data_IF_059348718853
#
_entry.id   IF_059348718853
#
_cell.length_a   1.000
_cell.length_b   1.000
_cell.length_c   1.000
_cell.angle_alpha   90.00
_cell.angle_beta   90.00
_cell.angle_gamma   90.00
#
_symmetry.space_group_name_H-M   'P 1'
#
loop_
_entity.id
_entity.type
_entity.pdbx_description
1 polymer ?
#
# COMPACT_ATOMS: atom_id res chain seq x y z
N UNK A 1 24.47 -12.66 -2.53
CA UNK A 1 24.29 -11.00 -2.57
C UNK A 1 22.85 -11.20 -3.05
N UNK A 2 21.97 -12.24 -2.99
CA UNK A 2 20.71 -11.95 -3.84
C UNK A 2 19.22 -11.53 -2.94
N UNK A 3 19.31 -10.94 -2.20
CA UNK A 3 18.42 -11.04 -0.78
C UNK A 3 18.44 -9.46 -0.22
N UNK A 4 17.51 -8.59 -0.62
CA UNK A 4 17.06 -7.03 0.18
C UNK A 4 17.14 -7.18 0.56
N UNK A 5 18.02 -5.95 1.68
CA UNK A 5 18.06 -6.54 3.25
C UNK A 5 17.29 -5.62 3.73
N UNK A 6 17.11 -3.88 3.30
CA UNK A 6 16.10 -3.35 3.69
C UNK A 6 15.23 -2.37 2.61
N UNK A 7 14.45 -1.43 2.85
CA UNK A 7 13.23 -0.54 2.78
C UNK A 7 14.32 0.28 1.51
N UNK A 8 15.44 0.63 2.20
CA UNK A 8 16.49 1.19 0.92
C UNK A 8 16.68 0.86 -0.29
N UNK A 9 16.72 -0.61 -0.36
CA UNK A 9 17.15 -1.00 -1.41
C UNK A 9 16.04 -2.23 -2.32
N UNK A 10 14.67 -1.75 -1.81
CA UNK A 10 13.53 -1.88 -2.25
C UNK A 10 12.81 -0.96 -2.91
N UNK A 11 13.46 -0.66 -3.91
CA UNK A 11 13.27 -0.41 -5.68
C UNK A 11 11.97 -1.06 -6.34
N UNK A 12 10.92 -0.07 -5.88
CA UNK A 12 9.63 -0.34 -7.22
C UNK A 12 10.03 -0.69 -8.51
N UNK A 13 9.13 -1.39 -8.73
CA UNK A 13 9.35 -2.19 -10.42
C UNK A 13 9.89 -1.04 -11.33
N UNK A 14 10.06 -0.87 -12.24
CA UNK A 14 10.17 0.00 -13.16
C UNK A 14 9.33 0.23 -13.93
N UNK A 15 8.34 1.36 -14.40
CA UNK A 15 7.35 1.16 -14.96
C UNK A 15 7.41 1.51 -16.90
N UNK A 16 8.73 0.74 -16.55
CA UNK A 16 9.14 -0.10 -18.34
C UNK A 16 8.57 -1.22 -18.40
N UNK A 17 8.63 -1.94 -17.16
CA UNK A 17 8.11 -3.31 -17.22
C UNK A 17 6.71 -3.75 -17.44
N UNK A 18 5.80 -3.04 -17.41
CA UNK A 18 4.91 -2.91 -17.88
C UNK A 18 3.53 -2.39 -16.65
N UNK A 19 2.26 -1.93 -17.02
CA UNK A 19 1.82 -1.87 -15.93
C UNK A 19 0.99 -3.08 -15.57
N UNK A 20 0.57 -3.35 -14.58
CA UNK A 20 -0.32 -4.35 -13.99
C UNK A 20 -2.12 -3.97 -13.41
N UNK A 21 -2.69 -4.45 -14.93
CA UNK A 21 -4.12 -4.16 -14.63
C UNK A 21 -4.64 -5.18 -13.87
N UNK A 22 -5.59 -5.15 -12.85
CA UNK A 22 -6.52 -5.83 -12.38
C UNK A 22 -8.12 -6.27 -12.69
N UNK A 23 -8.24 -6.94 -13.80
CA UNK A 23 -9.58 -7.11 -13.98
C UNK A 23 -10.65 -7.55 -13.33
N UNK A 24 -12.12 -6.60 -13.27
CA UNK A 24 -13.38 -6.51 -11.88
C UNK A 24 -13.77 -7.79 -13.23
N UNK A 25 -14.42 -8.68 -11.65
CA UNK A 25 -15.19 -9.40 -12.39
C UNK A 25 -16.81 -8.90 -12.65
N UNK A 26 -17.86 -9.40 -13.50
CA UNK A 26 -18.97 -8.74 -13.80
C UNK A 26 -19.72 -8.69 -12.26
N UNK A 27 -20.70 -7.48 -12.17
CA UNK A 27 -20.82 -7.13 -10.88
C UNK A 27 -20.19 -6.29 -9.67
N UNK A 28 -19.06 -6.09 -10.09
CA UNK A 28 -18.01 -5.83 -8.53
C UNK A 28 -18.19 -4.29 -8.70
N UNK A 29 -18.78 -3.85 -7.66
CA UNK A 29 -18.64 -2.43 -7.52
C UNK A 29 -17.74 -2.32 -5.85
N UNK A 30 -16.72 -0.57 -6.17
CA UNK A 30 -16.42 0.13 -4.61
C UNK A 30 -17.28 -0.59 -3.85
N UNK A 31 -16.43 -1.14 -2.43
CA UNK A 31 -16.94 -1.13 -1.33
C UNK A 31 -15.94 -0.15 -0.08
N UNK A 32 -16.84 1.00 0.70
CA UNK A 32 -16.38 1.47 1.82
C UNK A 32 -16.36 0.82 3.24
N UNK A 33 -15.35 0.31 3.41
CA UNK A 33 -15.62 -0.56 5.14
C UNK A 33 -15.01 0.78 5.99
N UNK A 34 -15.47 0.21 7.20
CA UNK A 34 -14.99 1.11 8.39
C UNK A 34 -13.45 1.05 8.77
N UNK A 35 -12.80 1.66 9.32
CA UNK A 35 -11.45 1.38 9.83
C UNK A 35 -11.46 1.00 11.41
N UNK A 36 -10.95 -0.01 11.42
CA UNK A 36 -10.76 -0.28 13.04
C UNK A 36 -10.43 0.31 13.68
N UNK A 37 -10.29 0.01 15.34
CA UNK A 37 -10.21 0.75 16.54
C UNK A 37 -8.68 0.20 16.68
N UNK A 38 -7.63 0.50 15.91
CA UNK A 38 -5.84 0.30 16.31
C UNK A 38 -5.25 0.60 17.71
N UNK A 39 -4.98 -0.04 18.67
CA UNK A 39 -4.00 -0.17 19.86
C UNK A 39 -3.33 1.23 19.15
N UNK A 40 -3.21 2.37 20.42
CA UNK A 40 -1.74 2.87 19.62
C UNK A 40 -0.60 2.24 20.17
N UNK A 41 -0.11 2.09 20.54
CA UNK A 41 1.47 1.26 20.44
C UNK A 41 1.43 0.37 18.92
N UNK A 42 0.43 -0.34 18.21
CA UNK A 42 0.52 -0.70 17.36
C UNK A 42 0.77 0.63 15.72
N UNK A 43 -0.31 1.13 16.33
CA UNK A 43 -0.39 2.84 15.13
C UNK A 43 0.66 3.25 15.17
N UNK A 44 1.15 3.32 16.24
CA UNK A 44 3.14 3.80 15.77
C UNK A 44 3.82 3.47 15.04
N UNK A 45 3.81 1.89 15.45
CA UNK A 45 4.73 1.11 14.31
C UNK A 45 4.42 0.92 12.81
N UNK A 46 2.96 0.66 12.54
CA UNK A 46 2.53 0.70 11.74
C UNK A 46 2.54 2.05 10.78
N UNK A 47 2.50 3.45 11.15
CA UNK A 47 2.92 4.63 11.03
C UNK A 47 4.65 4.63 10.23
N UNK A 48 5.08 4.16 11.32
CA UNK A 48 6.62 4.12 10.51
C UNK A 48 6.79 3.13 9.78
N UNK A 49 6.24 2.14 9.28
CA UNK A 49 6.49 1.40 8.42
C UNK A 49 5.93 1.17 7.31
N UNK A 50 4.59 2.34 7.15
CA UNK A 50 3.95 3.38 6.10
C UNK A 50 4.80 4.01 5.76
N UNK A 51 5.38 4.72 6.75
CA UNK A 51 6.30 6.31 6.05
C UNK A 51 7.92 5.49 5.30
N UNK A 52 8.18 4.31 5.50
CA UNK A 52 8.66 3.78 4.83
C UNK A 52 8.85 3.24 3.54
N UNK A 53 7.37 2.67 3.27
CA UNK A 53 6.75 2.47 2.05
C UNK A 53 6.54 3.57 1.10
N UNK A 54 6.14 4.66 1.64
CA UNK A 54 6.39 6.15 0.76
C UNK A 54 7.63 6.35 0.62
N UNK A 55 8.55 6.50 1.64
CA UNK A 55 10.07 7.18 1.16
C UNK A 55 10.74 6.00 0.11
N UNK A 56 10.30 4.77 0.04
CA UNK A 56 10.64 3.89 -0.88
C UNK A 56 9.85 4.00 -2.52
N UNK A 57 8.68 4.75 -2.76
CA UNK A 57 7.99 4.73 -3.48
C UNK A 57 7.32 3.28 -3.93
N UNK A 58 6.80 2.77 -2.99
CA UNK A 58 5.97 1.52 -3.17
C UNK A 58 4.64 1.51 -3.13
N UNK A 59 4.08 3.24 -1.57
CA UNK A 59 3.01 3.09 -2.23
C UNK A 59 2.54 4.71 -2.40
N UNK A 60 2.18 5.27 -2.49
CA UNK A 60 1.60 6.62 -2.78
C UNK A 60 0.45 7.07 -2.35
N UNK A 61 0.41 8.28 -1.88
CA UNK A 61 -0.74 8.94 -0.94
C UNK A 61 -1.83 9.53 -2.25
N UNK A 62 -3.00 9.15 -2.37
CA UNK A 62 -3.95 9.28 -2.93
C UNK A 62 -5.04 9.96 -2.34
N UNK A 63 -5.47 11.45 -3.02
CA UNK A 63 -6.88 12.14 -2.58
C UNK A 63 -8.20 11.45 -1.96
N UNK A 64 -8.17 10.32 -3.35
CA UNK A 64 -9.60 10.56 -2.95
C UNK A 64 -10.39 8.56 -3.61
N UNK A 65 -10.85 7.96 -2.71
CA UNK A 65 -10.96 6.20 -3.45
C UNK A 65 -12.23 5.94 -2.83
N UNK A 66 -12.90 5.28 -3.64
CA UNK A 66 -14.34 4.53 -3.38
C UNK A 66 -14.17 2.98 -2.82
N UNK A 67 -13.00 2.88 -2.75
CA UNK A 67 -12.25 1.49 -2.56
C UNK A 67 -11.69 1.56 -0.71
N UNK A 68 -12.31 1.66 0.34
CA UNK A 68 -11.65 1.73 1.53
C UNK A 68 -11.77 0.48 2.16
N UNK A 69 -10.49 -0.36 2.41
CA UNK A 69 -10.84 -1.85 3.41
C UNK A 69 -9.78 -1.05 4.51
N UNK A 70 -10.27 -1.83 5.96
CA UNK A 70 -10.01 -1.21 7.79
C UNK A 70 -8.56 -2.15 7.48
N UNK A 71 -7.26 -1.16 7.72
CA UNK A 71 -5.91 -1.60 8.49
C UNK A 71 -6.34 -1.77 9.72
#
# INVERSE_FOLDING_TARGET
>A
DLFLCGYHELKGVHHSLGEMKIKLKEGAHPIWKRPYRMNLNLHVKVKEEIDKMIASGIIEAIEESEWIIPM
#
